data_IF_211966188831
#
_entry.id   IF_211966188831
#
_cell.length_a   1.000
_cell.length_b   1.000
_cell.length_c   1.000
_cell.angle_alpha   90.00
_cell.angle_beta   90.00
_cell.angle_gamma   90.00
#
_symmetry.space_group_name_H-M   'P 1'
#
loop_
_entity.id
_entity.type
_entity.pdbx_description
1 polymer ?
#
# COMPACT_ATOMS: atom_id res chain seq x y z
N UNK A 1 12.24 26.92 17.27
CA UNK A 1 11.85 26.17 16.05
C UNK A 1 12.24 26.21 14.79
N UNK A 2 12.71 25.34 13.97
CA UNK A 2 13.07 25.73 12.54
C UNK A 2 11.60 26.06 11.92
N UNK A 3 12.05 26.83 10.93
CA UNK A 3 10.90 27.41 10.01
C UNK A 3 10.23 26.16 9.26
N UNK A 4 8.96 25.84 9.30
CA UNK A 4 7.87 25.33 8.52
C UNK A 4 7.59 26.02 7.44
N UNK A 5 8.32 25.59 6.29
CA UNK A 5 8.37 25.84 5.09
C UNK A 5 7.10 25.23 4.47
N UNK A 6 5.90 25.88 3.77
CA UNK A 6 5.16 25.06 2.57
C UNK A 6 6.04 25.23 1.47
N UNK A 7 5.15 24.44 0.75
CA UNK A 7 5.55 24.20 -0.52
C UNK A 7 5.78 25.36 -1.50
N UNK A 8 4.21 26.19 -1.36
CA UNK A 8 4.36 27.58 -1.75
C UNK A 8 5.60 28.64 -1.45
N UNK A 9 6.15 28.40 -0.70
CA UNK A 9 7.19 29.27 0.12
C UNK A 9 8.49 28.98 -0.54
N UNK A 10 8.84 27.91 -1.16
CA UNK A 10 9.75 27.46 -1.81
C UNK A 10 9.41 27.28 -3.66
N UNK A 11 8.41 27.30 -3.60
CA UNK A 11 8.42 26.91 -5.00
C UNK A 11 7.15 27.94 -5.80
N UNK A 12 7.22 28.40 -6.97
CA UNK A 12 6.27 29.15 -7.72
C UNK A 12 5.06 28.43 -7.96
N UNK A 13 3.35 28.99 -8.64
CA UNK A 13 2.63 28.05 -8.89
C UNK A 13 2.49 27.57 -10.26
N UNK A 14 3.40 27.72 -10.91
CA UNK A 14 3.61 26.89 -11.98
C UNK A 14 4.65 25.88 -12.20
N UNK A 15 5.69 26.28 -11.29
CA UNK A 15 6.80 24.86 -11.32
C UNK A 15 5.64 23.77 -10.37
N UNK A 16 4.67 24.11 -8.79
CA UNK A 16 3.68 23.50 -8.15
C UNK A 16 3.19 22.41 -9.27
N UNK A 17 2.52 23.38 -10.40
CA UNK A 17 1.50 22.61 -11.31
C UNK A 17 2.08 21.91 -12.41
N UNK A 18 3.21 21.69 -12.43
CA UNK A 18 4.10 21.07 -12.92
C UNK A 18 4.36 19.86 -12.89
N UNK A 19 5.07 19.61 -11.33
CA UNK A 19 4.87 18.49 -10.72
C UNK A 19 3.84 17.71 -9.98
N UNK A 20 2.76 18.62 -9.55
CA UNK A 20 1.02 17.94 -9.71
C UNK A 20 0.81 17.28 -10.67
N UNK A 21 1.16 17.70 -11.98
CA UNK A 21 0.44 17.01 -13.17
C UNK A 21 0.06 15.85 -12.59
N UNK A 22 -1.26 14.94 -13.04
CA UNK A 22 -1.32 13.40 -12.88
C UNK A 22 -1.18 12.58 -14.40
N UNK A 23 -1.08 11.72 -14.99
CA UNK A 23 -1.62 10.93 -16.07
C UNK A 23 -2.56 9.69 -15.85
N UNK A 24 -3.83 9.75 -15.32
CA UNK A 24 -4.68 8.88 -14.90
C UNK A 24 -4.59 7.61 -16.07
N UNK A 25 -4.43 7.76 -17.17
CA UNK A 25 -3.92 6.72 -17.99
C UNK A 25 -2.94 5.75 -17.72
N UNK A 26 -1.71 6.52 -17.37
CA UNK A 26 -0.62 5.51 -16.88
C UNK A 26 -1.16 4.46 -15.44
N UNK A 27 -1.81 5.20 -14.85
CA UNK A 27 -2.65 4.62 -13.37
C UNK A 27 -3.35 3.60 -13.60
N UNK A 28 -4.55 3.70 -15.17
CA UNK A 28 -5.15 2.66 -15.82
C UNK A 28 -4.43 1.52 -16.51
N UNK A 29 -3.23 1.63 -16.95
CA UNK A 29 -1.95 0.65 -17.46
C UNK A 29 -1.40 0.26 -16.45
N UNK A 30 -1.02 0.85 -14.84
CA UNK A 30 -0.14 0.30 -13.63
C UNK A 30 -1.35 -0.82 -13.06
N UNK A 31 -2.30 -0.24 -13.13
CA UNK A 31 -2.79 -1.34 -12.45
C UNK A 31 -3.67 -2.83 -13.24
N UNK A 32 -4.29 -2.31 -14.40
CA UNK A 32 -4.75 -3.50 -15.62
C UNK A 32 -3.24 -4.10 -15.55
N UNK A 33 -1.74 -3.92 -15.54
CA UNK A 33 -1.00 -4.85 -16.17
C UNK A 33 -0.49 -5.31 -14.53
N UNK A 34 -0.95 -4.82 -13.55
CA UNK A 34 -0.65 -5.83 -12.49
C UNK A 34 -1.84 -6.83 -11.96
N UNK A 35 -2.75 -6.56 -12.37
CA UNK A 35 -4.07 -8.00 -12.55
C UNK A 35 -3.65 -9.00 -13.67
N UNK A 36 -3.02 -8.14 -14.71
CA UNK A 36 -3.30 -9.33 -15.98
C UNK A 36 -2.49 -9.98 -15.45
N UNK A 37 -0.71 -9.78 -14.92
CA UNK A 37 0.30 -10.68 -14.38
C UNK A 37 -0.17 -11.71 -13.13
N UNK A 38 -0.81 -11.16 -12.02
CA UNK A 38 -1.46 -11.94 -11.26
C UNK A 38 -2.72 -13.38 -11.62
N UNK A 39 -3.96 -12.52 -12.84
CA UNK A 39 -4.53 -13.45 -13.41
C UNK A 39 -3.53 -14.49 -14.38
N UNK A 40 -2.56 -13.91 -15.11
CA UNK A 40 -1.86 -14.80 -15.81
C UNK A 40 -1.23 -16.47 -15.03
N UNK A 41 -0.37 -15.44 -13.51
CA UNK A 41 0.38 -16.40 -12.99
C UNK A 41 -0.53 -17.64 -12.49
N UNK A 42 -1.99 -17.40 -11.98
CA UNK A 42 -3.00 -17.69 -11.00
C UNK A 42 -3.29 -18.71 -12.86
N UNK A 43 -3.20 -18.69 -14.07
CA UNK A 43 -3.96 -19.51 -14.81
C UNK A 43 -2.42 -20.69 -15.29
N UNK A 44 -1.51 -20.08 -15.44
CA UNK A 44 -0.51 -20.90 -15.11
C UNK A 44 0.45 -22.12 -14.51
N UNK A 45 -0.34 -21.94 -13.12
CA UNK A 45 -0.26 -22.90 -12.14
C UNK A 45 -1.74 -24.00 -12.56
N UNK A 46 -2.68 -23.33 -12.45
CA UNK A 46 -3.90 -23.67 -13.23
C UNK A 46 -3.74 -25.22 -14.16
N UNK A 47 -3.02 -24.43 -15.08
CA UNK A 47 -2.97 -25.19 -16.32
C UNK A 47 -2.25 -26.01 -16.79
N UNK A 48 -0.65 -25.94 -15.71
CA UNK A 48 0.35 -26.70 -15.77
C UNK A 48 0.94 -26.94 -13.80
N UNK A 49 0.14 -27.74 -13.53
CA UNK A 49 0.24 -27.79 -12.21
C UNK A 49 1.02 -28.30 -11.05
N UNK A 50 2.40 -28.11 -10.58
CA UNK A 50 3.52 -28.79 -10.67
C UNK A 50 4.50 -27.19 -9.54
N UNK A 51 5.65 -28.32 -9.05
CA UNK A 51 6.02 -27.11 -7.72
C UNK A 51 6.82 -25.96 -8.35
N UNK A 52 7.25 -25.70 -9.46
CA UNK A 52 8.09 -25.13 -9.85
C UNK A 52 7.09 -23.88 -10.59
N UNK A 53 5.72 -23.97 -10.99
CA UNK A 53 4.68 -23.21 -11.37
C UNK A 53 4.48 -22.58 -10.44
N UNK A 54 3.84 -23.72 -9.13
CA UNK A 54 3.55 -23.25 -7.43
C UNK A 54 3.83 -21.57 -7.35
N UNK A 55 5.41 -22.16 -6.82
CA UNK A 55 6.56 -21.15 -6.76
C UNK A 55 6.26 -20.18 -7.37
N UNK A 56 6.66 -20.17 -8.94
CA UNK A 56 6.84 -19.05 -9.76
C UNK A 56 5.28 -18.09 -9.73
N UNK A 57 4.26 -19.09 -9.42
CA UNK A 57 3.44 -18.15 -9.24
C UNK A 57 2.84 -16.98 -8.21
N UNK A 58 3.66 -17.95 -6.99
CA UNK A 58 3.53 -17.83 -5.89
C UNK A 58 4.20 -15.65 -5.22
N UNK A 59 5.74 -16.36 -6.41
CA UNK A 59 6.29 -15.33 -6.54
C UNK A 59 5.91 -13.93 -7.07
N UNK A 60 5.08 -13.96 -8.43
CA UNK A 60 4.76 -13.73 -9.54
C UNK A 60 3.29 -12.67 -8.38
N UNK A 61 2.42 -13.44 -7.79
CA UNK A 61 1.50 -12.54 -7.19
C UNK A 61 2.25 -12.06 -6.34
N UNK A 62 2.78 -12.64 -5.22
CA UNK A 62 3.20 -11.95 -3.99
C UNK A 62 3.72 -10.28 -4.52
N UNK A 63 4.86 -10.52 -5.47
CA UNK A 63 5.33 -8.74 -6.33
C UNK A 63 4.86 -8.23 -6.59
N UNK A 64 2.97 -8.69 -6.94
CA UNK A 64 1.86 -7.90 -7.74
C UNK A 64 0.91 -7.34 -6.78
N UNK A 65 1.00 -8.20 -5.44
CA UNK A 65 0.38 -7.82 -4.51
C UNK A 65 1.22 -6.50 -3.58
N UNK A 66 2.16 -6.70 -3.65
CA UNK A 66 3.27 -5.35 -3.27
C UNK A 66 2.76 -4.53 -3.76
N UNK A 67 3.44 -4.21 -5.36
CA UNK A 67 2.84 -3.13 -6.54
C UNK A 67 1.93 -2.63 -5.91
N UNK A 68 0.42 -3.63 -5.82
CA UNK A 68 -0.71 -3.06 -5.50
C UNK A 68 -0.99 -2.20 -4.18
N UNK A 69 -0.37 -2.52 -3.28
CA UNK A 69 -0.10 -1.79 -1.78
C UNK A 69 0.20 -0.43 -2.16
N UNK A 70 1.41 -0.14 -3.03
CA UNK A 70 2.37 1.01 -3.08
C UNK A 70 1.01 1.85 -4.21
N UNK A 71 -0.03 1.31 -4.84
CA UNK A 71 -1.18 1.89 -5.64
C UNK A 71 -2.10 2.35 -4.43
N UNK A 72 -2.11 1.70 -3.76
CA UNK A 72 -3.28 1.95 -2.40
C UNK A 72 -2.82 2.96 -1.78
N UNK A 73 -1.53 3.04 -1.12
CA UNK A 73 -0.55 4.07 -0.59
C UNK A 73 -0.79 5.35 -1.18
N UNK A 74 -0.17 5.64 -2.61
CA UNK A 74 -0.65 6.85 -3.53
C UNK A 74 -2.21 7.09 -3.29
N UNK A 75 -3.30 6.17 -3.16
CA UNK A 75 -4.70 6.34 -3.12
C UNK A 75 -4.86 7.29 -2.30
N UNK A 76 -4.29 6.82 -1.08
CA UNK A 76 -4.34 7.12 0.33
C UNK A 76 -3.84 8.43 0.05
N UNK A 77 -2.94 9.24 -0.32
CA UNK A 77 -2.48 10.24 -0.62
C UNK A 77 -3.21 11.40 -1.83
N UNK A 78 -4.57 10.64 -2.44
CA UNK A 78 -5.13 11.26 -3.50
C UNK A 78 -4.21 11.63 -4.71
N UNK A 79 -3.12 11.17 -5.14
CA UNK A 79 -2.32 11.13 -5.87
C UNK A 79 -2.35 9.87 -7.10
N UNK A 80 -3.29 8.72 -7.14
CA UNK A 80 -3.58 8.10 -7.88
C UNK A 80 -4.54 8.54 -9.21
N UNK A 81 -5.42 9.36 -8.76
CA UNK A 81 -5.92 9.76 -9.96
C UNK A 81 -6.18 11.26 -9.78
N UNK A 82 -6.63 12.18 -10.64
CA UNK A 82 -6.80 13.40 -10.58
C UNK A 82 -8.50 13.54 -10.58
N UNK A 83 -9.52 12.64 -10.50
CA UNK A 83 -10.72 12.78 -10.08
C UNK A 83 -10.42 11.83 -8.62
N UNK A 84 -11.42 12.66 -7.89
CA UNK A 84 -10.50 12.64 -6.26
C UNK A 84 -12.03 11.33 -6.03
N UNK A 85 -13.32 10.99 -6.80
CA UNK A 85 -14.00 9.64 -6.58
C UNK A 85 -13.44 8.45 -7.34
N UNK A 86 -12.71 8.46 -8.59
CA UNK A 86 -12.01 7.66 -9.50
C UNK A 86 -10.59 6.95 -8.70
N UNK A 87 -10.18 7.90 -7.77
CA UNK A 87 -9.13 8.01 -7.10
C UNK A 87 -9.46 6.89 -6.19
N UNK A 88 -10.52 6.69 -5.07
CA UNK A 88 -11.17 6.14 -4.29
C UNK A 88 -11.54 5.57 -4.56
N UNK A 89 -12.53 4.76 -5.75
CA UNK A 89 -13.13 3.76 -6.57
C UNK A 89 -11.69 3.07 -6.70
N UNK A 90 -11.01 3.58 -7.30
CA UNK A 90 -10.10 2.88 -7.62
C UNK A 90 -8.63 1.44 -6.88
N UNK A 91 -8.53 3.35 -6.06
CA UNK A 91 -7.86 2.40 -4.97
C UNK A 91 -8.08 1.73 -4.07
N UNK A 92 -9.35 1.61 -3.53
CA UNK A 92 -10.19 0.62 -2.84
C UNK A 92 -10.41 -0.14 -3.22
N UNK A 93 -11.02 -0.83 -4.64
CA UNK A 93 -11.41 -1.44 -5.25
C UNK A 93 -10.30 -3.16 -5.61
N UNK A 94 -9.56 -2.25 -6.52
CA UNK A 94 -8.75 -2.70 -7.47
C UNK A 94 -7.12 -2.56 -6.65
N UNK A 95 -6.58 -2.35 -5.68
CA UNK A 95 -5.66 -1.82 -4.93
C UNK A 95 -5.70 -2.30 -3.38
N UNK A 96 -6.31 -1.78 -2.69
CA UNK A 96 -6.29 -1.84 -1.53
C UNK A 96 -7.19 -3.49 -0.47
N UNK A 97 -9.06 -3.93 -1.38
CA UNK A 97 -9.13 -5.00 -1.02
C UNK A 97 -8.69 -6.32 -1.42
N UNK A 98 -8.29 -6.17 -2.43
CA UNK A 98 -7.16 -7.33 -3.54
C UNK A 98 -6.27 -8.29 -2.83
N UNK A 99 -6.02 -7.33 -1.51
CA UNK A 99 -4.81 -7.02 -0.37
C UNK A 99 -4.61 -7.29 0.63
N UNK A 100 -6.18 -7.40 1.52
CA UNK A 100 -6.92 -7.02 2.31
C UNK A 100 -6.45 -6.52 3.33
N UNK A 101 -6.67 -4.70 2.34
CA UNK A 101 -6.23 -3.71 3.43
C UNK A 101 -7.55 -2.89 2.97
N UNK A 102 -7.65 -1.53 3.46
CA UNK A 102 -8.94 -0.84 3.76
C UNK A 102 -8.09 0.89 3.56
N UNK A 103 -8.13 1.53 2.63
CA UNK A 103 -8.07 2.72 2.53
C UNK A 103 -8.58 3.77 3.74
N UNK A 104 -9.96 3.75 3.56
CA UNK A 104 -11.30 4.49 5.07
C UNK A 104 -9.92 4.45 5.71
N UNK A 105 -10.03 3.57 6.55
CA UNK A 105 -9.56 4.05 7.91
C UNK A 105 -7.65 4.40 7.70
N UNK A 106 -7.28 3.51 6.56
CA UNK A 106 -5.38 3.59 6.48
C UNK A 106 -5.41 4.99 5.92
N UNK A 107 -5.76 5.77 5.49
CA UNK A 107 -5.74 7.24 4.90
C UNK A 107 -5.62 8.31 5.88
N UNK A 108 -6.56 8.52 6.96
CA UNK A 108 -6.50 9.42 7.98
C UNK A 108 -5.19 8.77 8.74
N UNK A 109 -5.01 7.55 9.20
CA UNK A 109 -4.04 7.02 9.79
C UNK A 109 -2.70 7.59 9.30
N UNK A 110 -2.16 6.92 7.96
CA UNK A 110 -1.36 7.46 7.13
C UNK A 110 -0.86 8.83 6.98
N UNK A 111 -1.74 9.47 6.46
CA UNK A 111 -1.69 10.81 6.50
C UNK A 111 -1.49 11.50 7.91
N UNK A 112 -1.78 10.95 9.41
CA UNK A 112 -0.92 11.84 10.65
C UNK A 112 0.41 11.39 10.65
N UNK A 113 0.96 9.62 10.12
CA UNK A 113 2.12 9.51 10.50
C UNK A 113 2.85 10.43 9.46
N UNK A 114 2.60 10.83 8.29
CA UNK A 114 3.42 12.09 7.24
C UNK A 114 3.56 13.07 7.62
N UNK A 115 2.56 13.69 8.46
CA UNK A 115 2.18 14.75 8.94
C UNK A 115 3.11 14.84 10.73
N UNK A 116 3.48 14.26 11.32
CA UNK A 116 4.25 14.14 12.32
C UNK A 116 5.18 12.98 12.63
N UNK A 117 5.66 12.62 11.62
CA UNK A 117 7.01 11.26 11.11
C UNK A 117 8.04 11.68 12.27
N UNK A 118 8.19 10.30 13.40
CA UNK A 118 9.12 11.06 14.49
C UNK A 118 8.87 11.45 15.45
N UNK A 119 7.77 12.18 15.31
CA UNK A 119 7.72 13.41 16.97
C UNK A 119 6.68 12.36 17.57
N UNK A 120 6.67 12.78 19.24
CA UNK A 120 5.62 12.35 19.61
C UNK A 120 4.26 11.91 19.51
N UNK A 121 3.38 12.54 18.19
CA UNK A 121 2.47 12.56 17.65
C UNK A 121 2.37 11.49 16.34
N UNK A 122 3.19 11.13 16.11
CA UNK A 122 3.67 9.87 15.00
C UNK A 122 2.35 8.68 15.52
N UNK A 123 1.20 7.87 14.76
CA UNK A 123 0.96 6.89 15.26
C UNK A 123 2.18 5.72 15.04
N UNK A 124 2.61 5.61 13.90
CA UNK A 124 3.79 4.81 13.75
C UNK A 124 5.36 4.88 14.94
N UNK A 125 5.09 6.04 15.89
CA UNK A 125 6.66 5.86 16.57
C UNK A 125 7.14 4.54 17.03
N UNK A 126 5.84 3.76 18.00
CA UNK A 126 6.18 2.76 18.44
C UNK A 126 7.17 1.39 17.47
N UNK A 127 6.83 1.65 15.76
CA UNK A 127 7.04 0.67 15.28
C UNK A 127 8.65 1.27 14.73
N UNK A 128 8.73 2.45 15.03
CA UNK A 128 10.26 3.05 14.65
C UNK A 128 11.32 3.03 15.70
N UNK A 129 10.80 3.70 16.98
CA UNK A 129 11.52 4.52 17.92
C UNK A 129 12.72 2.73 18.35
N UNK A 130 11.85 1.70 18.31
CA UNK A 130 12.90 0.26 19.05
C UNK A 130 13.76 0.18 18.57
N UNK A 131 14.41 0.86 16.90
CA UNK A 131 15.23 -0.01 16.16
C UNK A 131 16.78 1.02 17.04
N UNK A 132 17.95 0.26 16.86
CA UNK A 132 18.01 -1.29 16.20
C UNK A 132 17.56 -2.39 17.29
N UNK A 133 16.94 -3.20 16.67
CA UNK A 133 16.47 -4.36 17.13
C UNK A 133 17.26 -5.43 17.31
N UNK A 134 17.52 -6.23 18.41
CA UNK A 134 18.06 -7.44 18.76
C UNK A 134 17.99 -8.58 17.66
N UNK A 135 18.96 -9.45 17.57
CA UNK A 135 18.55 -11.06 16.39
C UNK A 135 17.73 -11.77 16.57
N UNK A 136 17.27 -12.10 18.16
CA UNK A 136 16.28 -12.54 18.19
C UNK A 136 15.08 -12.26 18.71
N UNK A 137 15.00 -10.66 18.60
CA UNK A 137 13.59 -10.06 17.99
C UNK A 137 13.72 -10.30 16.12
N UNK A 138 14.59 -9.78 15.65
CA UNK A 138 14.42 -9.79 14.04
C UNK A 138 13.79 -11.37 13.73
N UNK A 139 15.21 -12.36 14.52
CA UNK A 139 14.67 -13.94 14.34
C UNK A 139 12.70 -14.30 14.12
N UNK A 140 12.17 -13.82 15.33
CA UNK A 140 11.09 -14.11 16.13
C UNK A 140 10.07 -13.55 14.43
N UNK A 141 10.32 -12.31 13.97
CA UNK A 141 9.43 -11.30 13.18
C UNK A 141 9.64 -12.28 11.63
N UNK A 142 10.48 -12.37 11.37
CA UNK A 142 10.48 -13.41 10.20
C UNK A 142 9.92 -15.09 10.65
N UNK A 143 10.21 -15.62 11.52
CA UNK A 143 9.53 -16.61 11.57
C UNK A 143 8.08 -16.41 11.57
N UNK A 144 7.52 -15.48 11.96
CA UNK A 144 6.27 -15.41 12.49
C UNK A 144 5.60 -14.54 11.04
N UNK A 145 6.34 -14.35 10.17
CA UNK A 145 5.76 -13.74 9.07
C UNK A 145 6.11 -14.81 7.78
N UNK A 146 6.68 -15.68 7.87
CA UNK A 146 7.11 -17.25 6.73
C UNK A 146 6.07 -17.67 7.50
N UNK A 147 5.35 -18.14 8.60
CA UNK A 147 4.67 -19.05 8.86
C UNK A 147 3.57 -18.56 8.81
N UNK A 148 2.85 -17.12 8.58
CA UNK A 148 1.57 -16.37 7.79
C UNK A 148 1.20 -16.33 9.17
N UNK A 149 1.45 -16.32 10.68
CA UNK A 149 0.73 -16.28 11.88
C UNK A 149 0.35 -14.04 11.98
N UNK A 150 1.61 -13.30 11.38
CA UNK A 150 1.22 -12.45 11.36
C UNK A 150 0.30 -11.90 10.51
N UNK A 151 -0.07 -12.61 8.97
CA UNK A 151 -1.17 -12.30 7.97
C UNK A 151 -2.23 -12.58 8.64
N UNK A 152 -2.20 -13.50 9.34
CA UNK A 152 -4.29 -13.93 9.80
C UNK A 152 -4.26 -12.80 11.03
N UNK A 153 -3.43 -12.26 11.32
CA UNK A 153 -3.86 -10.74 12.00
C UNK A 153 -4.28 -9.65 11.82
N UNK A 154 -3.28 -9.80 10.41
CA UNK A 154 -3.56 -8.67 9.95
C UNK A 154 -5.14 -8.29 9.04
N UNK A 155 -5.22 -10.18 8.55
CA UNK A 155 -6.44 -10.14 7.35
C UNK A 155 -7.79 -10.19 8.17
N UNK A 156 -7.81 -10.75 9.39
CA UNK A 156 -8.34 -10.70 10.56
C UNK A 156 -9.34 -9.00 10.74
N UNK A 157 -8.30 -8.14 10.84
CA UNK A 157 -8.60 -7.01 11.08
C UNK A 157 -9.28 -6.18 10.14
N UNK A 158 -8.44 -6.34 9.12
CA UNK A 158 -8.92 -6.11 7.52
C UNK A 158 -10.37 -6.18 6.92
N UNK A 159 -10.53 -7.64 7.22
CA UNK A 159 -11.74 -8.48 6.95
C UNK A 159 -12.88 -7.42 7.54
N UNK A 160 -12.42 -7.41 8.81
CA UNK A 160 -13.68 -6.64 9.80
C UNK A 160 -14.03 -5.45 9.26
N UNK A 161 -12.83 -4.49 8.91
CA UNK A 161 -13.16 -3.25 8.53
C UNK A 161 -13.38 -2.81 7.18
N UNK A 162 -12.99 -3.69 5.80
CA UNK A 162 -13.92 -3.98 4.94
C UNK A 162 -15.43 -4.01 5.22
N UNK A 163 -16.13 -4.64 5.95
CA UNK A 163 -17.48 -4.86 5.99
C UNK A 163 -17.92 -3.74 6.63
N UNK A 164 -17.28 -2.77 7.84
CA UNK A 164 -17.94 -2.18 8.63
C UNK A 164 -17.62 -0.90 8.68
N UNK A 165 -16.40 -0.26 7.82
CA UNK A 165 -16.43 1.18 7.75
C UNK A 165 -17.37 1.51 6.53
N UNK A 166 -17.79 3.07 6.63
CA UNK A 166 -18.84 3.57 5.50
C UNK A 166 -17.67 4.52 4.89
N UNK A 167 -18.06 4.23 3.70
CA UNK A 167 -17.73 4.91 2.40
C UNK A 167 -17.26 6.39 2.10
#
# INVERSE_FOLDING_TARGET
>A
MEKDYKPVDLLSKEELKVIRKKRDWVNVVSIGSNWLQILAAMALFFYFPNILTFFLSVVVVGTRQFALAVLAHDGAHNLLFSNAKINDLASQWFCAFPIFSDNRPYRPYHLAHHRFTETENDPDLSLSAPFPITKASFRRKVIRDLTGLTGLRRYSIAIKSIFSSEA
#
